data_IF_688780065876
#
_entry.id   IF_688780065876
#
_cell.length_a   1.000
_cell.length_b   1.000
_cell.length_c   1.000
_cell.angle_alpha   90.00
_cell.angle_beta   90.00
_cell.angle_gamma   90.00
#
_symmetry.space_group_name_H-M   'P 1'
#
loop_
_entity.id
_entity.type
_entity.pdbx_description
1 polymer ?
#
# COMPACT_ATOMS: atom_id res chain seq x y z
N UNK A 1 -0.51 -28.94 -9.51
CA UNK A 1 1.13 -28.55 -9.10
C UNK A 1 1.79 -28.11 -10.44
N UNK A 2 1.50 -28.71 -11.22
CA UNK A 2 2.99 -28.35 -12.69
C UNK A 2 3.44 -26.71 -12.81
N UNK A 3 2.07 -26.08 -12.44
CA UNK A 3 2.29 -24.57 -12.33
C UNK A 3 3.05 -23.49 -11.29
N UNK A 4 3.24 -23.89 -10.43
CA UNK A 4 3.83 -23.50 -9.20
C UNK A 4 5.25 -23.57 -9.01
N UNK A 5 5.98 -24.78 -9.53
CA UNK A 5 7.58 -24.60 -10.42
C UNK A 5 8.27 -23.57 -11.33
N UNK A 6 7.07 -22.91 -11.79
CA UNK A 6 7.69 -22.52 -12.90
C UNK A 6 7.18 -20.84 -12.52
N UNK A 7 6.59 -20.76 -11.76
CA UNK A 7 6.02 -18.94 -11.55
C UNK A 7 6.86 -18.37 -10.66
N UNK A 8 7.57 -17.49 -11.71
CA UNK A 8 8.67 -16.82 -11.36
C UNK A 8 8.15 -15.61 -10.09
N UNK A 9 7.07 -15.20 -10.14
CA UNK A 9 6.12 -14.48 -8.93
C UNK A 9 6.50 -15.10 -7.52
N UNK A 10 5.86 -17.03 -7.28
CA UNK A 10 6.28 -17.25 -6.66
C UNK A 10 7.81 -18.03 -6.00
N UNK A 11 8.78 -18.13 -6.74
CA UNK A 11 9.98 -17.99 -6.47
C UNK A 11 10.81 -17.05 -5.87
N UNK A 12 10.38 -15.69 -6.83
CA UNK A 12 10.96 -14.52 -6.21
C UNK A 12 10.38 -13.98 -4.67
N UNK A 13 9.30 -14.24 -4.62
CA UNK A 13 8.86 -14.02 -3.31
C UNK A 13 9.32 -15.55 -1.89
N UNK A 14 9.27 -16.37 -2.56
CA UNK A 14 10.35 -17.42 -1.51
C UNK A 14 11.93 -17.03 -1.45
N UNK A 15 12.37 -16.65 -2.50
CA UNK A 15 13.87 -16.19 -2.56
C UNK A 15 14.23 -14.84 -1.39
N UNK A 16 12.89 -14.32 -1.42
CA UNK A 16 12.71 -12.73 -0.70
C UNK A 16 12.87 -12.89 1.22
N UNK A 17 11.95 -13.82 1.02
CA UNK A 17 11.70 -14.74 2.41
C UNK A 17 12.86 -15.15 3.00
N UNK A 18 13.12 -15.98 2.30
CA UNK A 18 14.55 -17.14 2.57
C UNK A 18 16.08 -16.15 2.61
N UNK A 19 16.23 -15.11 1.74
CA UNK A 19 17.09 -14.31 2.05
C UNK A 19 17.22 -13.44 2.95
N UNK A 20 15.80 -12.82 3.61
CA UNK A 20 15.43 -12.02 4.58
C UNK A 20 16.55 -12.63 5.92
N UNK A 21 15.48 -13.89 6.36
CA UNK A 21 15.65 -14.90 7.48
C UNK A 21 17.70 -15.17 7.42
N UNK A 22 18.12 -15.28 6.07
CA UNK A 22 19.61 -15.66 6.30
C UNK A 22 19.98 -14.46 6.54
N UNK A 23 19.72 -13.09 6.25
CA UNK A 23 20.36 -11.65 6.69
C UNK A 23 20.23 -11.31 7.69
N UNK A 24 18.93 -11.81 8.57
CA UNK A 24 18.88 -11.81 9.63
C UNK A 24 19.53 -12.29 10.49
N UNK A 25 19.92 -13.67 10.60
CA UNK A 25 20.81 -14.29 11.27
C UNK A 25 22.23 -13.54 11.70
N UNK A 26 22.68 -13.28 10.61
CA UNK A 26 23.75 -12.05 10.36
C UNK A 26 23.96 -11.12 10.97
N UNK A 27 22.61 -9.79 10.84
CA UNK A 27 22.67 -8.25 11.09
C UNK A 27 22.07 -8.68 11.93
N UNK A 28 22.57 -7.51 12.80
CA UNK A 28 22.14 -6.86 13.58
C UNK A 28 20.35 -5.97 13.27
N UNK A 29 19.64 -6.18 14.53
CA UNK A 29 18.11 -5.82 14.49
C UNK A 29 18.09 -4.09 13.93
N UNK A 30 18.78 -3.12 14.32
CA UNK A 30 19.03 -1.86 14.33
C UNK A 30 19.06 -1.46 12.85
N UNK A 31 19.78 -2.01 11.96
CA UNK A 31 20.91 -2.35 10.60
C UNK A 31 19.94 -3.12 9.86
N UNK A 32 19.33 -4.25 10.24
CA UNK A 32 18.05 -4.74 9.07
C UNK A 32 16.73 -3.93 9.20
N UNK A 33 16.40 -3.28 10.28
CA UNK A 33 15.13 -1.92 9.94
C UNK A 33 15.78 -1.21 8.89
N UNK A 34 16.61 -0.87 9.08
CA UNK A 34 17.18 0.25 8.14
C UNK A 34 17.35 -0.27 6.65
N UNK A 35 18.12 -1.19 6.71
CA UNK A 35 18.04 -1.71 5.52
C UNK A 35 17.15 -2.32 4.50
N UNK A 36 15.81 -2.81 5.38
CA UNK A 36 14.29 -2.67 4.95
C UNK A 36 13.82 -2.00 4.52
N UNK A 37 14.28 -0.63 5.28
CA UNK A 37 13.18 0.73 5.18
C UNK A 37 14.09 1.11 3.88
N UNK A 38 15.07 1.29 3.39
CA UNK A 38 15.95 1.54 2.36
C UNK A 38 15.29 0.93 1.04
N UNK A 39 15.52 -0.57 1.61
CA UNK A 39 15.25 -1.32 0.21
C UNK A 39 13.52 -0.82 -0.81
N UNK A 40 12.60 -0.57 0.78
CA UNK A 40 11.22 -0.65 0.62
C UNK A 40 10.98 1.13 -0.59
N UNK A 41 12.15 2.36 0.15
CA UNK A 41 12.07 3.17 -0.75
C UNK A 41 12.23 3.36 -1.71
N UNK A 42 13.59 2.48 -1.97
CA UNK A 42 14.49 2.53 -3.52
C UNK A 42 13.30 1.49 -4.58
N UNK A 43 12.71 0.45 -4.05
CA UNK A 43 12.28 -0.31 -4.70
C UNK A 43 11.05 0.82 -5.42
N UNK A 44 9.93 0.83 -4.40
CA UNK A 44 9.13 2.26 -4.31
C UNK A 44 8.86 3.36 -5.50
N UNK A 45 9.95 3.69 -4.93
CA UNK A 45 10.56 4.58 -5.76
C UNK A 45 10.91 4.56 -7.73
N UNK A 46 11.39 3.10 -8.20
CA UNK A 46 11.73 2.62 -9.01
C UNK A 46 10.57 2.14 -9.90
N UNK A 47 9.42 1.44 -8.70
CA UNK A 47 8.07 1.20 -9.61
C UNK A 47 7.46 2.50 -9.88
N UNK A 48 7.54 3.21 -9.28
CA UNK A 48 6.27 5.34 -9.71
C UNK A 48 7.49 5.11 -10.62
N UNK A 49 8.78 5.02 -11.24
CA UNK A 49 9.28 5.73 -12.47
C UNK A 49 8.84 4.93 -13.26
N UNK A 50 8.82 3.73 -13.52
CA UNK A 50 8.69 2.82 -14.43
C UNK A 50 7.38 2.74 -14.42
N UNK A 51 6.13 3.17 -13.61
CA UNK A 51 4.73 2.96 -14.19
C UNK A 51 4.03 4.40 -13.88
N UNK A 52 4.86 5.23 -13.91
CA UNK A 52 4.18 6.80 -14.26
C UNK A 52 3.49 7.23 -15.76
N UNK A 53 4.38 6.56 -16.39
CA UNK A 53 3.45 6.96 -18.00
C UNK A 53 2.18 6.35 -17.78
N UNK A 54 2.19 4.79 -17.78
CA UNK A 54 0.93 4.34 -17.43
C UNK A 54 0.01 4.37 -17.16
N UNK A 55 0.22 4.60 -15.56
CA UNK A 55 -1.00 5.44 -14.66
C UNK A 55 -1.17 6.97 -15.28
N UNK A 56 -0.40 7.75 -16.09
CA UNK A 56 -0.66 8.59 -16.17
C UNK A 56 -1.99 8.41 -17.35
N UNK A 57 -1.69 7.76 -17.92
CA UNK A 57 -2.52 7.25 -19.35
C UNK A 57 -3.84 6.63 -18.73
N UNK A 58 -3.94 5.87 -18.33
CA UNK A 58 -4.81 4.81 -17.46
C UNK A 58 -5.62 6.31 -16.53
N UNK A 59 -5.48 7.12 -15.82
CA UNK A 59 -5.93 8.22 -15.32
C UNK A 59 -6.27 9.12 -16.37
N UNK A 60 -5.94 9.42 -17.75
CA UNK A 60 -7.00 10.17 -18.81
C UNK A 60 -7.65 9.45 -19.74
N UNK A 61 -7.76 7.69 -19.57
CA UNK A 61 -8.73 7.12 -20.57
C UNK A 61 -9.70 6.33 -19.75
N UNK A 62 -9.40 5.95 -18.32
CA UNK A 62 -9.88 4.93 -17.47
C UNK A 62 -11.83 4.96 -18.03
N UNK A 63 -12.20 3.68 -19.01
CA UNK A 63 -13.21 3.39 -18.87
C UNK A 63 -13.20 1.93 -18.59
N UNK A 64 -12.73 0.70 -18.49
CA UNK A 64 -12.29 0.29 -18.20
C UNK A 64 -11.86 -0.33 -16.81
N UNK A 65 -12.03 -1.88 -16.14
CA UNK A 65 -11.62 -1.84 -14.63
C UNK A 65 -9.89 -2.26 -14.34
N UNK A 66 -9.13 -2.59 -15.90
CA UNK A 66 -7.88 -2.70 -15.68
C UNK A 66 -7.11 -1.35 -15.33
N UNK A 67 -7.58 -0.58 -16.19
CA UNK A 67 -7.39 1.18 -16.06
C UNK A 67 -7.24 1.79 -14.65
N UNK A 68 -8.67 0.98 -13.96
CA UNK A 68 -8.67 1.22 -12.72
C UNK A 68 -7.81 0.69 -11.74
N UNK A 69 -7.33 -0.67 -12.12
CA UNK A 69 -6.66 -1.28 -10.98
C UNK A 69 -5.21 -1.23 -11.63
N UNK A 70 -4.39 -0.25 -12.37
CA UNK A 70 -3.19 0.43 -12.67
C UNK A 70 -3.57 1.43 -11.84
N UNK A 71 -4.45 2.33 -12.34
CA UNK A 71 -4.09 3.92 -11.08
C UNK A 71 -4.14 3.15 -9.53
N UNK A 72 -4.69 2.43 -9.06
CA UNK A 72 -5.21 1.78 -7.70
C UNK A 72 -3.80 1.62 -6.96
N UNK A 73 -3.14 0.29 -7.60
CA UNK A 73 -1.73 0.16 -7.73
C UNK A 73 -1.06 0.89 -7.62
N UNK A 74 -0.33 2.23 -8.23
CA UNK A 74 0.20 3.00 -8.57
C UNK A 74 0.19 4.15 -7.70
N UNK A 75 -1.21 4.34 -6.89
CA UNK A 75 -1.93 5.08 -6.05
C UNK A 75 -1.36 4.38 -4.56
N UNK A 76 -1.28 3.14 -4.27
CA UNK A 76 -0.95 2.52 -3.23
C UNK A 76 0.62 2.53 -3.25
N UNK A 77 1.85 2.33 -4.25
CA UNK A 77 3.01 2.44 -4.41
C UNK A 77 3.59 4.44 -4.06
N UNK A 78 2.90 5.01 -4.51
CA UNK A 78 2.97 6.59 -4.06
C UNK A 78 2.69 6.71 -2.69
N UNK A 79 1.65 5.98 -2.30
CA UNK A 79 1.12 6.55 -0.67
C UNK A 79 2.24 6.02 0.17
N UNK A 80 2.13 4.56 0.07
CA UNK A 80 3.35 3.83 0.64
C UNK A 80 5.19 5.00 0.63
N UNK A 81 5.30 5.17 -0.54
CA UNK A 81 6.64 5.93 -0.88
C UNK A 81 6.40 7.54 0.38
N UNK A 82 5.38 7.97 0.34
CA UNK A 82 5.18 9.19 0.84
C UNK A 82 4.76 8.59 2.28
N UNK A 83 4.60 7.69 2.80
CA UNK A 83 4.53 7.46 4.32
C UNK A 83 6.00 6.99 4.58
N UNK A 84 6.72 6.67 4.04
CA UNK A 84 8.34 5.87 3.78
C UNK A 84 8.62 7.53 4.21
N UNK A 85 8.73 8.38 3.41
CA UNK A 85 9.36 9.54 3.45
C UNK A 85 8.94 9.92 4.93
N UNK A 86 8.08 9.93 4.77
CA UNK A 86 7.21 10.90 6.56
C UNK A 86 8.32 10.31 7.60
N UNK A 87 7.80 8.76 7.56
CA UNK A 87 8.54 8.40 8.76
C UNK A 87 10.00 8.62 9.11
N UNK A 88 10.87 8.83 7.69
CA UNK A 88 11.89 8.77 7.97
C UNK A 88 12.26 10.34 8.16
N UNK A 89 11.46 11.44 7.72
CA UNK A 89 11.59 12.80 8.56
C UNK A 89 11.41 12.85 9.68
N UNK A 90 10.09 12.37 10.30
CA UNK A 90 9.99 12.23 12.04
C UNK A 90 10.87 11.50 12.67
N UNK A 91 11.78 10.47 12.03
CA UNK A 91 12.93 10.32 13.16
C UNK A 91 14.25 11.00 12.78
N UNK A 92 14.29 11.74 11.62
CA UNK A 92 15.42 12.48 11.48
C UNK A 92 14.98 13.76 12.45
N UNK A 93 14.14 14.01 13.06
CA UNK A 93 13.38 15.63 14.03
C UNK A 93 13.26 15.12 15.23
N UNK A 94 13.79 13.29 15.22
CA UNK A 94 13.84 12.80 16.80
C UNK A 94 12.07 13.03 17.23
N UNK A 95 11.12 12.17 16.32
CA UNK A 95 9.89 13.04 16.77
C UNK A 95 9.18 13.80 17.37
N UNK A 96 9.62 15.05 16.99
CA UNK A 96 9.14 16.23 17.39
C UNK A 96 7.37 15.95 17.34
N UNK A 97 6.80 16.75 18.77
CA UNK A 97 5.27 16.21 19.21
C UNK A 97 4.82 17.28 17.73
N UNK A 98 5.12 18.20 17.11
CA UNK A 98 3.86 18.80 15.69
C UNK A 98 3.79 17.76 14.76
N UNK A 99 5.57 17.01 14.54
CA UNK A 99 5.44 15.88 13.47
C UNK A 99 4.76 14.35 13.84
N UNK A 100 4.77 14.14 14.75
CA UNK A 100 4.38 13.25 15.07
C UNK A 100 2.35 13.24 15.17
N UNK A 101 1.90 14.53 15.98
CA UNK A 101 0.69 14.61 15.68
C UNK A 101 0.47 15.32 14.65
N UNK A 102 0.95 15.98 13.41
CA UNK A 102 0.25 15.73 12.24
C UNK A 102 -0.80 15.29 11.49
N UNK A 103 -1.87 16.21 10.62
CA UNK A 103 -2.63 15.67 10.06
C UNK A 103 -2.18 14.68 8.64
N UNK A 104 -0.81 15.08 8.79
CA UNK A 104 0.09 14.54 7.52
C UNK A 104 -0.09 12.50 7.57
N UNK A 105 -0.17 12.19 8.94
CA UNK A 105 0.17 11.10 9.45
C UNK A 105 -1.44 10.37 9.16
N UNK A 106 -2.35 11.23 9.54
CA UNK A 106 -4.04 10.95 9.30
C UNK A 106 -4.29 10.76 7.63
N UNK A 107 -3.86 11.78 7.28
CA UNK A 107 -4.24 12.10 5.44
C UNK A 107 -3.84 10.46 5.16
N UNK A 108 -2.49 10.02 5.24
CA UNK A 108 -1.64 8.68 4.10
C UNK A 108 -2.54 7.67 4.58
N UNK A 109 -3.24 7.48 5.58
CA UNK A 109 -3.92 6.28 6.45
C UNK A 109 -5.46 6.44 5.37
N UNK A 110 -5.88 7.45 5.16
CA UNK A 110 -6.29 8.15 4.96
C UNK A 110 -6.95 7.69 3.00
N UNK A 111 -5.83 8.31 2.30
CA UNK A 111 -5.58 8.17 1.05
C UNK A 111 -5.28 6.67 1.19
N UNK A 112 -4.74 5.92 1.88
CA UNK A 112 -4.71 4.65 1.30
C UNK A 112 -5.66 3.67 1.32
N UNK A 113 -7.12 3.85 2.24
CA UNK A 113 -8.12 3.57 2.55
C UNK A 113 -8.91 3.29 0.59
N UNK A 114 -9.00 4.84 0.77
CA UNK A 114 -9.76 5.29 -0.69
C UNK A 114 -9.05 4.27 -1.98
N UNK A 115 -7.36 4.27 -2.08
CA UNK A 115 -6.85 3.89 -2.60
C UNK A 115 -6.77 2.11 -2.81
N UNK A 116 -6.97 1.64 -1.54
CA UNK A 116 -7.55 -0.08 -1.45
C UNK A 116 -9.28 -0.14 -2.08
N UNK A 117 -10.03 0.94 -1.62
CA UNK A 117 -11.17 0.81 -2.28
C UNK A 117 -11.23 0.61 -3.74
N UNK A 118 -10.64 1.62 -4.19
CA UNK A 118 -10.51 1.44 -5.78
C UNK A 118 -9.86 -0.12 -6.36
N UNK A 119 -8.99 -0.71 -5.93
CA UNK A 119 -8.55 -1.90 -5.96
C UNK A 119 -9.77 -3.03 -5.83
N UNK A 120 -10.83 -2.58 -4.92
CA UNK A 120 -12.17 -3.29 -4.65
C UNK A 120 -12.86 -2.95 -5.64
N UNK A 121 -13.56 -1.82 -6.20
CA UNK A 121 -13.98 -1.60 -7.45
C UNK A 121 -13.40 -2.24 -9.03
N UNK A 122 -12.25 -2.26 -9.33
CA UNK A 122 -11.39 -2.44 -10.19
C UNK A 122 -12.27 -3.70 -10.42
N UNK A 123 -12.20 -4.35 -10.76
CA UNK A 123 -13.03 -5.98 -11.00
C UNK A 123 -14.14 -5.65 -11.53
N UNK A 124 -14.81 -5.20 -10.96
CA UNK A 124 -16.61 -4.82 -11.71
C UNK A 124 -16.83 -3.59 -12.01
N UNK A 125 -15.89 -2.66 -12.34
CA UNK A 125 -15.54 -1.55 -13.36
C UNK A 125 -15.90 -2.00 -14.57
N UNK A 126 -17.06 -1.79 -15.62
CA UNK A 126 -17.13 -1.84 -16.49
C UNK A 126 -17.79 -0.56 -17.39
N UNK A 127 -17.28 0.26 -18.36
CA UNK A 127 -17.65 1.14 -19.05
C UNK A 127 -18.04 1.90 -17.48
N UNK A 128 -17.40 2.78 -16.89
CA UNK A 128 -18.04 3.74 -15.65
C UNK A 128 -19.18 3.42 -14.98
N UNK A 129 -19.43 2.37 -15.08
CA UNK A 129 -20.59 1.58 -14.53
C UNK A 129 -20.31 1.17 -13.32
N UNK A 130 -20.56 0.97 -11.86
CA UNK A 130 -20.13 0.03 -10.86
C UNK A 130 -20.91 -1.49 -10.95
N UNK A 131 -20.83 -2.03 -11.35
CA UNK A 131 -21.84 -3.45 -10.57
C UNK A 131 -22.54 -3.19 -9.57
N UNK A 132 -23.48 -3.59 -8.88
CA UNK A 132 -23.89 -3.56 -7.51
C UNK A 132 -23.48 -4.87 -6.57
N UNK A 133 -22.67 -5.73 -7.34
CA UNK A 133 -22.13 -7.03 -6.46
C UNK A 133 -20.98 -6.55 -6.17
N UNK A 134 -20.58 -5.09 -6.68
CA UNK A 134 -19.03 -4.85 -5.93
C UNK A 134 -19.51 -3.58 -4.55
N UNK A 135 -20.66 -3.15 -4.51
CA UNK A 135 -21.46 -2.67 -3.40
C UNK A 135 -21.15 -3.46 -2.28
N UNK A 136 -21.10 -4.57 -2.47
CA UNK A 136 -21.43 -5.60 -1.16
C UNK A 136 -19.90 -5.27 -0.53
N UNK A 137 -19.00 -5.44 -1.15
CA UNK A 137 -17.56 -5.47 -0.91
C UNK A 137 -17.01 -4.33 -0.33
N UNK A 138 -17.88 -3.21 -0.75
CA UNK A 138 -17.64 -1.82 -0.36
C UNK A 138 -18.28 -1.97 1.08
N UNK A 139 -19.41 -2.59 1.24
CA UNK A 139 -20.34 -2.25 2.19
C UNK A 139 -19.32 -3.23 3.52
N UNK A 140 -19.01 -4.25 3.42
CA UNK A 140 -18.29 -5.16 3.80
C UNK A 140 -17.03 -4.38 4.57
N UNK A 141 -16.01 -3.85 3.67
CA UNK A 141 -15.00 -3.31 3.88
C UNK A 141 -14.99 -1.99 4.57
N UNK A 142 -16.30 -1.03 4.54
CA UNK A 142 -16.69 0.17 5.12
C UNK A 142 -17.29 -0.09 6.73
N UNK A 143 -17.76 -1.79 6.75
CA UNK A 143 -18.14 -1.92 7.70
C UNK A 143 -17.20 -2.48 8.74
N UNK A 144 -15.60 -2.91 8.43
CA UNK A 144 -14.87 -3.54 9.13
C UNK A 144 -13.96 -2.27 9.73
N UNK A 145 -14.47 -1.30 8.67
CA UNK A 145 -13.41 -0.56 8.90
C UNK A 145 -13.87 0.48 9.75
N UNK A 146 -15.67 0.80 10.02
CA UNK A 146 -16.30 1.14 10.94
C UNK A 146 -15.50 0.24 12.28
N UNK A 147 -15.90 -0.83 12.59
CA UNK A 147 -15.86 -1.70 13.69
C UNK A 147 -14.42 -1.21 14.34
N UNK A 148 -13.52 -1.42 14.01
CA UNK A 148 -12.26 -1.48 13.81
C UNK A 148 -12.01 0.08 14.46
N UNK A 149 -12.37 1.35 13.73
CA UNK A 149 -12.06 2.46 13.94
C UNK A 149 -13.02 2.76 15.56
N UNK A 150 -14.56 2.38 15.25
CA UNK A 150 -14.86 2.31 16.62
C UNK A 150 -14.41 1.43 18.24
N UNK A 151 -14.36 0.69 17.81
CA UNK A 151 -13.43 0.06 19.12
C UNK A 151 -11.86 0.35 19.18
N UNK A 152 -11.37 0.82 18.16
CA UNK A 152 -10.05 2.08 18.56
C UNK A 152 -10.45 3.05 19.37
N UNK A 153 -11.58 3.92 18.97
CA UNK A 153 -11.79 4.78 19.87
C UNK A 153 -12.53 4.91 21.13
N UNK A 154 -13.47 3.90 21.41
CA UNK A 154 -13.80 3.04 22.85
C UNK A 154 -12.74 2.92 23.48
N UNK A 155 -11.69 2.51 23.29
CA UNK A 155 -10.64 1.68 23.69
C UNK A 155 -9.77 3.38 24.24
N UNK A 156 -10.01 3.91 23.23
CA UNK A 156 -9.51 5.56 23.97
C UNK A 156 -9.89 5.89 24.77
N UNK A 157 -11.28 6.20 25.28
CA UNK A 157 -12.37 6.77 25.76
C UNK A 157 -12.42 6.41 27.59
N UNK A 158 -11.75 4.88 27.18
CA UNK A 158 -11.93 4.28 28.57
C UNK A 158 -10.38 4.25 29.30
#
# INVERSE_FOLDING_TARGET
>A
MKRLKTSIAAWSALSAVVSFWLLNLFIPYERMVEISSSLVLGVTFAVLVRWANDAARAMRSGREGPDFLIVAVFSIVLIIFFQRVWVMIVRLYDRADHLVNSPVSAFIAWMLAWACLLVLIAPDAENGSIAGRSGVFIGVALFIAGMVSGVGLALAIV
#
